data_IF_170096808481
#
_entry.id   IF_170096808481
#
_cell.length_a   1.000
_cell.length_b   1.000
_cell.length_c   1.000
_cell.angle_alpha   90.00
_cell.angle_beta   90.00
_cell.angle_gamma   90.00
#
_symmetry.space_group_name_H-M   'P 1'
#
loop_
_entity.id
_entity.type
_entity.pdbx_description
1 polymer ?
#
# COMPACT_ATOMS: atom_id res chain seq x y z
N UNK A 1 3.05 -11.59 -23.52
CA UNK A 1 4.12 -11.91 -22.36
C UNK A 1 5.28 -12.35 -22.79
N UNK A 2 6.72 -12.18 -22.68
CA UNK A 2 7.73 -11.65 -23.55
C UNK A 2 7.92 -13.27 -24.40
N UNK A 3 7.28 -14.25 -24.36
CA UNK A 3 7.76 -14.81 -25.46
C UNK A 3 8.52 -16.05 -24.77
N UNK A 4 9.50 -16.32 -23.31
CA UNK A 4 10.90 -16.54 -23.34
C UNK A 4 10.36 -18.06 -22.90
N UNK A 5 11.28 -19.26 -23.26
CA UNK A 5 11.00 -20.87 -22.67
C UNK A 5 11.63 -20.66 -21.14
N UNK A 6 11.98 -19.62 -20.96
CA UNK A 6 12.22 -19.83 -19.21
C UNK A 6 13.97 -20.39 -19.26
N UNK A 7 13.63 -21.03 -17.61
CA UNK A 7 15.08 -20.80 -17.13
C UNK A 7 15.94 -22.32 -18.21
N UNK A 8 15.08 -23.12 -18.92
CA UNK A 8 15.49 -23.88 -19.51
C UNK A 8 16.11 -23.48 -20.88
N UNK A 9 15.69 -22.58 -21.30
CA UNK A 9 16.55 -22.24 -22.19
C UNK A 9 17.84 -21.57 -22.75
N UNK A 10 18.53 -21.98 -23.95
CA UNK A 10 19.96 -21.41 -24.02
C UNK A 10 20.50 -19.81 -24.01
N UNK A 11 19.42 -19.61 -23.82
CA UNK A 11 19.06 -17.87 -23.54
C UNK A 11 17.96 -17.48 -22.49
N UNK A 12 18.11 -17.58 -21.24
CA UNK A 12 17.17 -17.71 -20.31
C UNK A 12 16.61 -16.62 -20.02
N UNK A 13 17.53 -15.36 -20.01
CA UNK A 13 17.37 -13.91 -19.51
C UNK A 13 16.18 -13.27 -20.70
N UNK A 14 15.25 -12.52 -20.08
CA UNK A 14 14.36 -11.73 -20.70
C UNK A 14 14.82 -10.53 -21.19
N UNK A 15 15.77 -9.88 -20.66
CA UNK A 15 16.27 -8.53 -21.55
C UNK A 15 17.70 -8.27 -22.60
N UNK A 16 18.30 -9.75 -22.04
CA UNK A 16 19.01 -9.73 -23.02
C UNK A 16 19.45 -11.25 -23.76
N UNK A 17 20.39 -11.72 -24.26
CA UNK A 17 21.00 -12.97 -25.10
C UNK A 17 22.45 -13.40 -24.53
N UNK A 18 21.93 -13.38 -23.15
CA UNK A 18 23.07 -14.20 -22.32
C UNK A 18 22.72 -15.75 -22.38
N UNK A 19 24.18 -16.58 -22.83
CA UNK A 19 23.81 -17.96 -22.66
C UNK A 19 23.79 -18.67 -21.31
N UNK A 20 23.40 -19.25 -21.41
CA UNK A 20 22.79 -20.54 -20.30
C UNK A 20 23.68 -20.86 -19.07
N UNK A 21 25.08 -20.96 -19.29
CA UNK A 21 26.00 -21.25 -18.76
C UNK A 21 27.09 -20.19 -18.49
N UNK A 22 25.99 -18.68 -18.97
CA UNK A 22 27.36 -17.60 -18.43
C UNK A 22 26.50 -16.45 -17.55
N UNK A 23 25.35 -17.01 -16.94
CA UNK A 23 24.03 -16.32 -16.59
C UNK A 23 25.11 -15.75 -15.25
N UNK A 24 26.26 -16.52 -14.80
CA UNK A 24 26.75 -15.46 -13.64
C UNK A 24 27.90 -14.75 -14.27
N UNK A 25 28.46 -14.76 -15.14
CA UNK A 25 29.32 -13.95 -15.54
C UNK A 25 29.55 -12.35 -15.37
N UNK A 26 29.90 -11.59 -14.58
CA UNK A 26 29.50 -10.23 -14.54
C UNK A 26 30.72 -9.42 -14.08
N UNK A 27 31.00 -8.52 -14.87
CA UNK A 27 30.40 -7.84 -15.64
C UNK A 27 30.47 -8.48 -17.44
N UNK A 28 29.34 -8.73 -17.82
CA UNK A 28 29.35 -9.14 -19.31
C UNK A 28 28.32 -8.37 -20.17
N UNK A 29 28.42 -7.38 -21.32
CA UNK A 29 27.27 -6.92 -21.89
C UNK A 29 27.29 -7.97 -22.87
N UNK A 30 25.68 -8.26 -22.95
CA UNK A 30 25.27 -9.61 -24.01
C UNK A 30 24.08 -8.20 -25.22
N UNK A 31 23.91 -8.64 -26.30
CA UNK A 31 22.68 -8.11 -26.77
C UNK A 31 21.30 -7.93 -26.27
N UNK A 32 20.68 -7.35 -26.23
CA UNK A 32 19.33 -6.67 -25.49
C UNK A 32 18.22 -7.34 -27.06
N UNK A 33 17.21 -7.82 -25.79
CA UNK A 33 16.07 -8.46 -26.70
C UNK A 33 15.05 -6.95 -27.26
N UNK A 34 14.69 -6.87 -28.16
CA UNK A 34 14.10 -5.61 -28.71
C UNK A 34 12.25 -6.85 -29.48
N UNK A 35 11.40 -5.74 -28.83
CA UNK A 35 10.21 -6.36 -30.07
C UNK A 35 10.64 -6.89 -31.49
N UNK A 36 11.33 -4.81 -31.92
CA UNK A 36 11.87 -5.84 -33.27
C UNK A 36 12.19 -7.04 -33.77
N UNK A 37 13.54 -7.15 -32.54
CA UNK A 37 14.54 -8.12 -33.18
C UNK A 37 13.54 -9.56 -33.00
N UNK A 38 12.69 -9.58 -32.01
CA UNK A 38 11.82 -10.76 -32.04
C UNK A 38 10.72 -10.90 -32.87
N UNK A 39 10.03 -9.87 -33.29
CA UNK A 39 8.94 -10.02 -34.66
C UNK A 39 9.90 -10.30 -35.85
N UNK A 40 10.71 -9.85 -35.81
CA UNK A 40 11.48 -10.55 -36.81
C UNK A 40 12.07 -12.17 -36.97
N UNK A 41 12.77 -12.39 -35.69
CA UNK A 41 12.66 -14.02 -35.92
C UNK A 41 11.26 -14.60 -35.63
N UNK A 42 10.07 -13.95 -34.99
CA UNK A 42 9.35 -15.06 -35.53
C UNK A 42 8.88 -14.86 -36.81
N UNK A 43 9.01 -13.81 -37.65
CA UNK A 43 8.43 -13.29 -39.50
C UNK A 43 9.62 -15.25 -39.99
N UNK A 44 10.86 -14.79 -39.24
CA UNK A 44 12.04 -15.65 -40.33
C UNK A 44 11.58 -17.20 -39.98
N UNK A 45 10.70 -17.73 -38.79
CA UNK A 45 10.31 -18.75 -38.65
C UNK A 45 9.30 -19.40 -39.23
N UNK A 46 8.22 -18.48 -39.41
CA UNK A 46 7.00 -18.69 -40.37
C UNK A 46 7.06 -18.70 -42.07
N UNK A 47 8.44 -18.10 -41.99
CA UNK A 47 9.17 -18.35 -43.67
C UNK A 47 9.61 -19.78 -43.80
N UNK A 48 9.79 -20.53 -42.82
CA UNK A 48 10.42 -21.46 -42.48
C UNK A 48 9.05 -22.82 -43.41
N UNK A 49 10.10 -24.36 -44.17
CA UNK A 49 9.19 -24.76 -44.73
C UNK A 49 8.91 -26.37 -43.73
N UNK A 50 10.26 -26.15 -42.77
CA UNK A 50 9.63 -27.52 -42.09
C UNK A 50 9.52 -27.58 -40.16
N UNK A 51 8.77 -27.84 -39.15
CA UNK A 51 8.77 -27.78 -38.08
C UNK A 51 9.98 -27.75 -37.24
N UNK A 52 11.40 -28.67 -37.92
CA UNK A 52 12.36 -28.70 -37.50
C UNK A 52 13.12 -27.26 -37.64
N UNK A 53 12.84 -26.99 -38.76
CA UNK A 53 14.04 -25.88 -39.15
C UNK A 53 13.47 -24.51 -38.28
N UNK A 54 12.08 -24.35 -37.45
CA UNK A 54 11.40 -23.50 -37.03
C UNK A 54 11.55 -23.74 -36.13
N UNK A 55 11.74 -24.33 -35.32
CA UNK A 55 12.16 -25.04 -33.99
C UNK A 55 13.43 -24.63 -33.17
N UNK A 56 14.44 -24.97 -34.49
CA UNK A 56 16.07 -24.49 -34.44
C UNK A 56 15.94 -23.43 -34.38
N UNK A 57 15.29 -22.21 -34.89
CA UNK A 57 15.19 -20.85 -34.97
C UNK A 57 14.81 -20.42 -33.23
N UNK A 58 13.70 -20.85 -32.88
CA UNK A 58 13.28 -20.39 -31.52
C UNK A 58 14.04 -20.83 -30.76
N UNK A 59 14.59 -22.05 -30.24
CA UNK A 59 15.70 -22.73 -29.68
C UNK A 59 17.37 -21.69 -29.54
N UNK A 60 17.07 -21.18 -30.49
CA UNK A 60 18.49 -20.23 -30.91
C UNK A 60 18.26 -18.86 -30.30
N UNK A 61 17.01 -18.28 -30.18
CA UNK A 61 16.73 -17.19 -29.31
C UNK A 61 15.77 -17.20 -27.60
N UNK A 62 15.34 -18.49 -27.52
CA UNK A 62 14.76 -19.21 -26.26
C UNK A 62 13.27 -18.82 -26.60
N UNK A 63 12.78 -18.42 -27.82
CA UNK A 63 11.48 -18.48 -27.72
C UNK A 63 10.20 -19.42 -28.34
N UNK A 64 8.94 -18.92 -27.52
CA UNK A 64 8.34 -19.98 -27.77
C UNK A 64 7.28 -19.35 -29.32
N UNK A 65 6.93 -20.41 -30.09
CA UNK A 65 6.34 -20.16 -31.24
C UNK A 65 4.64 -19.69 -30.82
N UNK A 66 3.98 -18.60 -30.16
CA UNK A 66 3.07 -17.85 -29.98
C UNK A 66 2.83 -16.41 -30.13
N UNK A 67 1.74 -16.16 -30.70
CA UNK A 67 1.06 -14.87 -31.41
C UNK A 67 1.18 -13.60 -30.04
N UNK A 68 1.89 -13.01 -29.82
CA UNK A 68 1.90 -12.26 -28.47
C UNK A 68 0.97 -11.10 -29.18
N UNK A 69 -0.12 -10.86 -28.43
CA UNK A 69 -0.84 -10.04 -28.68
C UNK A 69 0.03 -8.26 -28.19
N UNK A 70 0.55 -8.44 -27.58
CA UNK A 70 1.15 -7.27 -27.40
C UNK A 70 1.98 -6.84 -28.92
N UNK A 71 2.58 -7.33 -30.22
CA UNK A 71 3.06 -7.20 -31.37
C UNK A 71 1.78 -6.30 -31.90
N UNK A 72 0.70 -6.02 -31.98
CA UNK A 72 -0.04 -5.48 -32.34
C UNK A 72 -0.22 -3.72 -32.05
N UNK A 73 0.25 -3.73 -30.43
CA UNK A 73 -0.13 -2.43 -29.58
C UNK A 73 1.12 -1.81 -30.81
N UNK A 74 0.66 -0.27 -30.92
CA UNK A 74 1.64 0.76 -31.46
C UNK A 74 2.41 0.99 -30.78
N UNK A 75 4.07 0.88 -30.95
CA UNK A 75 4.90 1.63 -30.27
C UNK A 75 5.47 0.88 -28.53
N UNK A 76 4.75 0.02 -28.90
CA UNK A 76 4.73 -0.93 -27.52
C UNK A 76 6.10 -1.97 -27.77
N UNK A 77 6.94 -1.67 -26.76
CA UNK A 77 8.72 -2.98 -26.64
C UNK A 77 8.24 -3.49 -25.46
N UNK A 78 7.74 -4.86 -25.29
CA UNK A 78 7.47 -5.64 -24.07
C UNK A 78 8.60 -5.55 -23.77
N UNK A 79 9.64 -6.12 -24.40
CA UNK A 79 11.12 -6.46 -23.59
C UNK A 79 12.11 -5.40 -23.26
N UNK A 80 11.44 -4.15 -23.63
CA UNK A 80 12.18 -2.92 -23.11
C UNK A 80 11.16 -2.43 -21.64
N UNK A 81 9.71 -2.74 -21.65
CA UNK A 81 9.20 -2.89 -20.26
C UNK A 81 9.31 -3.67 -19.86
N UNK A 82 10.22 -4.44 -19.67
CA UNK A 82 10.51 -5.52 -18.60
C UNK A 82 11.59 -5.08 -17.65
N UNK A 83 11.28 -4.68 -16.69
CA UNK A 83 12.14 -4.38 -15.19
C UNK A 83 12.68 -5.24 -14.11
N UNK A 84 13.78 -5.03 -13.46
CA UNK A 84 13.86 -5.99 -12.42
C UNK A 84 13.00 -5.60 -11.29
N UNK A 85 12.44 -6.48 -10.87
CA UNK A 85 11.22 -6.61 -9.75
C UNK A 85 12.31 -7.04 -8.48
N UNK A 86 12.43 -6.01 -7.72
CA UNK A 86 12.30 -6.84 -5.87
C UNK A 86 12.22 -7.70 -5.33
N UNK A 87 10.54 -7.86 -5.35
CA UNK A 87 9.70 -9.29 -5.29
C UNK A 87 9.97 -10.79 -5.80
N UNK A 88 10.12 -10.54 -6.60
CA UNK A 88 10.94 -11.92 -7.50
C UNK A 88 12.24 -11.95 -7.15
N UNK A 89 13.07 -11.44 -7.84
CA UNK A 89 14.62 -11.07 -8.08
C UNK A 89 15.53 -11.58 -6.18
N UNK A 90 14.96 -10.66 -5.30
CA UNK A 90 15.11 -10.61 -3.89
C UNK A 90 14.80 -11.44 -3.29
N UNK A 91 14.00 -11.13 -2.59
CA UNK A 91 13.33 -11.54 -1.52
C UNK A 91 12.70 -13.37 -2.32
N UNK A 92 11.56 -13.46 -2.64
CA UNK A 92 11.62 -14.97 -3.58
C UNK A 92 12.40 -15.84 -3.92
N UNK A 93 13.50 -15.28 -4.88
CA UNK A 93 14.91 -15.64 -5.92
C UNK A 93 15.59 -15.47 -4.66
N UNK A 94 16.64 -14.93 -4.55
CA UNK A 94 17.77 -14.87 -4.06
C UNK A 94 17.88 -15.12 -2.44
N UNK A 95 16.42 -14.66 -1.43
CA UNK A 95 16.89 -14.89 -0.11
C UNK A 95 16.01 -16.25 0.13
N UNK A 96 14.80 -16.45 -0.56
CA UNK A 96 14.02 -17.29 -0.30
C UNK A 96 14.59 -18.96 -1.27
N UNK A 97 14.71 -19.05 -2.12
CA UNK A 97 15.25 -20.30 -3.23
C UNK A 97 16.73 -20.35 -2.77
N UNK A 98 17.19 -19.34 -2.17
CA UNK A 98 19.19 -19.83 -2.16
C UNK A 98 19.42 -19.33 -0.76
N UNK A 99 19.40 -17.96 -0.46
CA UNK A 99 20.28 -17.79 1.02
C UNK A 99 20.01 -18.71 1.69
N UNK A 100 18.12 -19.01 2.02
CA UNK A 100 17.67 -19.35 3.24
C UNK A 100 18.01 -20.78 3.04
N UNK A 101 17.59 -21.53 1.81
CA UNK A 101 18.03 -22.63 1.60
C UNK A 101 19.57 -23.24 1.86
N UNK A 102 20.34 -22.63 2.17
CA UNK A 102 21.77 -22.49 2.68
C UNK A 102 21.61 -22.32 4.05
N UNK A 103 21.09 -20.78 4.31
CA UNK A 103 21.00 -20.50 5.94
C UNK A 103 20.38 -22.43 6.51
N UNK A 104 19.51 -22.65 6.31
CA UNK A 104 18.42 -24.02 6.61
C UNK A 104 19.89 -25.06 6.66
N UNK A 105 20.46 -25.56 5.80
CA UNK A 105 21.39 -26.62 5.62
C UNK A 105 23.02 -26.19 6.69
N UNK A 106 23.23 -25.15 6.98
CA UNK A 106 24.29 -24.48 8.09
C UNK A 106 23.70 -24.67 9.36
N UNK A 107 22.29 -24.60 9.51
CA UNK A 107 21.75 -24.59 11.12
C UNK A 107 21.93 -26.53 11.22
N UNK A 108 21.45 -27.16 10.09
CA UNK A 108 21.03 -28.28 10.15
C UNK A 108 22.63 -29.05 10.56
N UNK A 109 23.85 -28.62 10.15
CA UNK A 109 24.78 -29.10 10.40
C UNK A 109 25.24 -28.95 11.94
N UNK A 110 24.87 -27.25 12.20
CA UNK A 110 24.96 -27.32 13.55
C UNK A 110 24.53 -27.48 14.63
N UNK A 111 23.07 -28.34 14.74
CA UNK A 111 22.62 -29.26 15.37
C UNK A 111 21.67 -28.63 16.25
N UNK A 112 20.56 -29.35 16.45
CA UNK A 112 19.22 -29.46 17.01
C UNK A 112 19.60 -27.63 18.44
N UNK A 113 20.47 -27.84 19.35
CA UNK A 113 20.59 -26.69 19.99
C UNK A 113 20.43 -25.21 19.56
N UNK A 114 21.22 -25.17 18.12
CA UNK A 114 21.82 -23.69 17.14
C UNK A 114 20.16 -23.38 16.56
N UNK A 115 19.52 -24.18 16.36
CA UNK A 115 18.18 -24.31 15.39
C UNK A 115 17.61 -23.71 16.72
N UNK A 116 17.21 -24.61 17.59
CA UNK A 116 16.28 -24.33 18.82
C UNK A 116 16.61 -22.59 19.23
N UNK A 117 17.73 -22.54 19.00
CA UNK A 117 17.89 -20.68 19.42
C UNK A 117 17.84 -19.78 18.71
N UNK A 118 17.69 -20.13 17.48
CA UNK A 118 17.43 -19.15 16.56
C UNK A 118 16.08 -19.02 16.19
N UNK A 119 15.05 -20.40 16.43
CA UNK A 119 13.72 -20.17 16.06
C UNK A 119 12.98 -19.56 17.59
N UNK A 120 13.78 -19.28 18.71
CA UNK A 120 13.62 -18.51 20.03
C UNK A 120 13.65 -17.03 19.71
N UNK A 121 14.93 -16.95 19.08
CA UNK A 121 15.20 -15.58 19.10
C UNK A 121 13.86 -15.06 17.22
N UNK A 122 13.74 -15.62 16.92
CA UNK A 122 12.46 -15.15 15.82
C UNK A 122 11.11 -15.22 16.44
N UNK A 123 10.67 -16.14 17.51
CA UNK A 123 9.15 -16.00 18.25
C UNK A 123 9.41 -14.86 19.29
N UNK A 124 10.74 -14.25 19.63
CA UNK A 124 11.04 -13.40 20.55
C UNK A 124 10.77 -12.19 20.12
N UNK A 125 10.84 -11.92 18.84
CA UNK A 125 11.34 -10.88 18.31
C UNK A 125 9.69 -9.55 18.31
N UNK A 126 9.66 -8.50 18.18
CA UNK A 126 7.75 -8.19 18.83
C UNK A 126 7.37 -7.81 17.63
N UNK A 127 6.13 -7.77 17.93
CA UNK A 127 5.06 -7.85 16.61
C UNK A 127 5.24 -7.06 15.81
N UNK A 128 5.59 -6.07 15.12
CA UNK A 128 5.61 -4.61 14.11
C UNK A 128 4.64 -4.50 13.29
N UNK A 129 4.47 -3.25 13.39
CA UNK A 129 3.11 -3.17 12.68
C UNK A 129 3.44 -3.25 10.72
N UNK A 130 3.30 -4.05 10.29
CA UNK A 130 3.41 -4.36 8.73
C UNK A 130 4.13 -4.97 8.79
N UNK A 131 5.09 -6.03 9.72
CA UNK A 131 5.67 -7.04 9.64
C UNK A 131 5.03 -8.14 10.45
N UNK A 132 5.53 -9.54 9.02
CA UNK A 132 4.82 -10.57 9.87
C UNK A 132 5.83 -10.83 11.40
N UNK A 133 4.97 -11.56 12.33
CA UNK A 133 5.46 -12.40 13.12
C UNK A 133 6.01 -13.72 12.94
N UNK A 134 6.62 -14.40 13.35
CA UNK A 134 6.98 -16.03 12.90
C UNK A 134 7.31 -16.55 14.40
N UNK A 135 5.91 -17.27 14.40
CA UNK A 135 6.49 -18.23 15.74
C UNK A 135 7.03 -19.42 15.29
N UNK A 136 6.94 -20.06 14.29
CA UNK A 136 7.96 -21.12 13.67
C UNK A 136 8.59 -20.97 12.56
N UNK A 137 9.75 -19.81 12.47
CA UNK A 137 10.52 -19.35 11.29
C UNK A 137 11.15 -20.55 10.46
N UNK A 138 11.86 -21.20 11.32
CA UNK A 138 12.88 -22.54 10.08
C UNK A 138 11.43 -23.63 9.94
N UNK A 139 10.27 -23.71 10.07
CA UNK A 139 9.59 -24.48 9.02
C UNK A 139 8.94 -23.98 8.30
N UNK A 140 9.10 -22.48 7.95
CA UNK A 140 8.44 -22.29 6.84
C UNK A 140 9.30 -22.93 5.01
N UNK A 141 8.85 -23.90 4.74
CA UNK A 141 8.97 -24.65 3.36
C UNK A 141 8.86 -24.28 2.06
N UNK A 142 7.26 -23.15 2.23
CA UNK A 142 6.40 -22.99 1.18
C UNK A 142 6.11 -22.09 1.67
N UNK A 143 6.35 -20.18 1.29
CA UNK A 143 5.92 -19.10 1.90
C UNK A 143 6.00 -18.16 0.92
N UNK A 144 4.76 -17.14 -0.06
CA UNK A 144 5.04 -16.48 -0.30
C UNK A 144 5.77 -15.05 -0.38
N UNK A 145 6.58 -14.83 -1.24
CA UNK A 145 7.74 -13.77 -1.44
C UNK A 145 7.71 -12.61 -0.48
N UNK A 146 6.35 -12.13 -0.27
CA UNK A 146 6.56 -11.02 0.77
C UNK A 146 6.86 -11.83 2.36
N UNK A 147 7.05 -12.52 2.57
CA UNK A 147 7.27 -13.40 4.13
C UNK A 147 8.58 -13.68 3.85
N UNK A 148 8.79 -14.23 2.85
CA UNK A 148 10.37 -13.89 2.52
C UNK A 148 11.16 -12.66 2.51
N UNK A 149 10.52 -11.53 2.29
CA UNK A 149 11.12 -10.29 2.49
C UNK A 149 11.05 -10.01 3.78
N UNK A 150 10.06 -10.33 4.53
CA UNK A 150 9.76 -10.01 6.04
C UNK A 150 11.16 -10.97 6.56
N UNK A 151 11.18 -12.34 6.52
CA UNK A 151 12.07 -12.53 6.77
C UNK A 151 13.39 -12.21 6.89
N UNK A 152 13.95 -12.02 5.67
CA UNK A 152 15.01 -10.75 5.09
C UNK A 152 15.33 -10.04 5.60
N UNK A 153 14.36 -9.14 6.29
CA UNK A 153 14.53 -7.71 7.06
C UNK A 153 14.83 -8.46 8.51
N UNK A 154 14.56 -9.59 8.92
CA UNK A 154 14.88 -10.16 9.92
C UNK A 154 16.50 -11.00 10.20
N UNK A 155 16.92 -11.30 8.86
CA UNK A 155 17.99 -11.31 8.88
C UNK A 155 19.21 -10.45 8.87
N UNK A 156 19.90 -11.06 9.60
CA UNK A 156 21.03 -9.97 9.75
C UNK A 156 22.66 -10.62 10.15
N UNK A 157 23.02 -11.19 9.29
CA UNK A 157 24.44 -11.63 9.29
C UNK A 157 25.05 -11.87 8.00
N UNK A 158 26.83 -11.81 8.09
CA UNK A 158 27.61 -11.90 7.16
C UNK A 158 28.18 -13.03 6.90
N UNK A 159 27.48 -13.76 6.03
CA UNK A 159 28.07 -15.32 5.04
C UNK A 159 29.79 -15.08 4.52
N UNK A 160 30.36 -15.16 5.11
CA UNK A 160 32.06 -14.99 4.00
C UNK A 160 32.03 -16.77 3.79
N UNK A 161 32.44 -17.25 2.96
CA UNK A 161 32.33 -18.46 2.44
C UNK A 161 31.31 -19.46 1.66
N UNK A 162 30.83 -19.51 0.90
CA UNK A 162 30.07 -20.19 0.38
C UNK A 162 30.32 -20.81 -1.05
N UNK A 163 30.77 -22.08 -0.87
CA UNK A 163 30.91 -22.76 -2.23
C UNK A 163 29.78 -22.58 -3.35
N UNK A 164 28.43 -21.94 -2.98
CA UNK A 164 27.38 -21.73 -3.91
C UNK A 164 27.71 -21.47 -5.13
N UNK A 165 26.89 -21.90 -6.37
CA UNK A 165 26.80 -21.76 -7.44
C UNK A 165 26.03 -20.61 -7.67
N UNK A 166 26.14 -19.45 -7.83
CA UNK A 166 25.36 -18.27 -8.14
C UNK A 166 24.93 -18.49 -9.69
N UNK A 167 25.36 -18.81 -10.56
CA UNK A 167 24.82 -18.82 -11.96
C UNK A 167 23.08 -19.24 -12.02
N UNK A 168 22.04 -18.62 -11.82
CA UNK A 168 20.90 -18.41 -11.88
C UNK A 168 20.47 -17.28 -12.13
N UNK A 169 19.04 -17.37 -12.84
CA UNK A 169 18.61 -15.91 -13.60
C UNK A 169 18.16 -14.99 -12.94
N UNK A 170 17.72 -15.43 -11.86
CA UNK A 170 17.18 -14.05 -10.53
C UNK A 170 18.23 -13.36 -9.91
N UNK A 171 19.60 -14.03 -10.36
CA UNK A 171 21.03 -13.55 -9.16
C UNK A 171 21.88 -12.25 -10.69
N UNK A 172 21.13 -12.87 -11.84
CA UNK A 172 21.97 -12.56 -13.60
C UNK A 172 20.94 -10.84 -13.17
N UNK A 173 19.48 -10.73 -13.23
CA UNK A 173 18.67 -9.62 -13.41
C UNK A 173 19.43 -8.82 -12.65
N UNK A 174 20.34 -8.29 -11.71
CA UNK A 174 20.96 -7.44 -10.97
C UNK A 174 21.58 -6.41 -12.01
N UNK A 175 22.21 -7.44 -13.31
CA UNK A 175 23.19 -6.49 -14.72
C UNK A 175 21.95 -5.29 -14.43
N UNK A 176 20.76 -5.74 -14.92
CA UNK A 176 20.05 -4.85 -15.49
C UNK A 176 19.43 -3.34 -14.32
N UNK A 177 20.06 -3.79 -13.60
CA UNK A 177 19.47 -2.77 -12.46
C UNK A 177 19.58 -1.26 -12.79
N UNK A 178 21.09 -1.04 -13.01
CA UNK A 178 21.49 0.43 -13.23
C UNK A 178 20.69 0.87 -14.68
N UNK A 179 20.69 0.40 -16.10
CA UNK A 179 20.61 0.32 -17.16
C UNK A 179 18.39 0.57 -16.77
N UNK A 180 18.02 0.00 -16.19
CA UNK A 180 16.86 -0.16 -15.50
C UNK A 180 16.11 1.76 -14.76
N UNK A 181 17.46 1.54 -14.33
CA UNK A 181 17.01 2.91 -13.09
C UNK A 181 17.63 4.05 -14.19
N UNK A 182 18.17 4.03 -15.01
CA UNK A 182 18.45 5.27 -16.10
C UNK A 182 17.59 5.50 -16.47
N UNK A 183 16.92 4.29 -17.37
CA UNK A 183 15.49 4.29 -18.35
C UNK A 183 14.15 4.60 -17.54
N UNK A 184 13.94 4.16 -16.56
CA UNK A 184 12.70 3.79 -16.00
C UNK A 184 12.24 4.28 -14.42
N UNK A 185 13.41 4.94 -13.76
CA UNK A 185 13.57 5.35 -12.33
C UNK A 185 13.29 4.73 -11.91
N UNK A 186 12.84 4.56 -10.45
CA UNK A 186 12.91 4.12 -8.94
C UNK A 186 12.68 3.04 -9.24
N UNK A 187 13.29 1.65 -8.60
CA UNK A 187 12.61 0.09 -9.06
C UNK A 187 11.63 0.15 -8.41
N UNK A 188 11.08 0.52 -6.85
CA UNK A 188 10.05 0.63 -5.69
C UNK A 188 9.31 0.64 -6.73
N UNK A 189 8.51 0.94 -7.18
CA UNK A 189 7.39 0.96 -8.20
C UNK A 189 6.92 -0.31 -9.28
N UNK A 190 7.80 -0.69 -9.55
CA UNK A 190 7.96 -2.15 -10.26
C UNK A 190 8.23 -3.47 -9.07
N UNK A 191 7.28 -3.38 -8.73
CA UNK A 191 7.02 -4.27 -7.75
C UNK A 191 5.65 -4.98 -8.05
N UNK A 192 5.64 -6.69 -8.07
CA UNK A 192 4.66 -7.59 -8.38
C UNK A 192 3.84 -7.81 -7.08
N UNK A 193 4.11 -6.72 -6.17
CA UNK A 193 3.27 -6.94 -4.72
C UNK A 193 1.42 -7.13 -5.13
N UNK A 194 0.98 -5.90 -5.54
CA UNK A 194 -0.38 -5.82 -5.94
C UNK A 194 -1.12 -6.71 -6.80
N UNK A 195 -0.52 -6.75 -7.55
CA UNK A 195 -0.90 -8.43 -8.50
C UNK A 195 -1.09 -9.62 -7.85
N UNK A 196 0.34 -9.88 -6.91
CA UNK A 196 0.14 -11.16 -6.32
C UNK A 196 -1.03 -11.00 -5.14
N UNK A 197 -1.25 -9.62 -4.62
CA UNK A 197 -2.12 -9.46 -3.65
C UNK A 197 -3.87 -9.76 -3.84
N UNK A 198 -3.75 -8.93 -5.14
CA UNK A 198 -5.09 -9.94 -5.88
C UNK A 198 -5.19 -10.76 -6.04
N UNK A 199 -4.64 -11.84 -6.11
CA UNK A 199 -5.12 -13.43 -6.31
C UNK A 199 -6.12 -13.40 -5.00
N UNK A 200 -5.91 -13.21 -3.83
CA UNK A 200 -6.68 -13.43 -2.49
C UNK A 200 -7.81 -13.24 -2.41
N UNK A 201 -8.48 -12.17 -3.51
CA UNK A 201 -9.81 -11.56 -3.68
C UNK A 201 -10.36 -12.50 -4.61
N UNK A 202 -9.46 -12.38 -5.71
CA UNK A 202 -9.96 -13.11 -6.85
C UNK A 202 -10.74 -14.93 -6.53
N UNK A 203 -9.19 -15.51 -5.94
CA UNK A 203 -9.98 -16.67 -5.53
C UNK A 203 -11.17 -16.70 -4.48
N UNK A 204 -10.93 -15.90 -3.72
CA UNK A 204 -12.33 -15.80 -3.27
C UNK A 204 -13.72 -15.59 -4.00
N UNK A 205 -13.83 -14.68 -4.77
CA UNK A 205 -14.22 -13.96 -6.20
C UNK A 205 -14.87 -15.61 -6.77
N UNK A 206 -13.93 -16.56 -7.17
CA UNK A 206 -14.27 -17.02 -7.69
C UNK A 206 -14.62 -18.90 -7.10
N UNK A 207 -14.43 -18.34 -5.76
CA UNK A 207 -14.87 -19.92 -4.77
C UNK A 207 -16.56 -19.39 -4.10
N UNK A 208 -16.59 -17.97 -4.17
CA UNK A 208 -17.76 -17.88 -2.99
C UNK A 208 -18.84 -17.15 -4.58
N UNK A 209 -18.67 -16.75 -5.22
CA UNK A 209 -19.78 -15.77 -6.34
C UNK A 209 -19.54 -16.76 -7.78
N UNK A 210 -18.82 -17.45 -7.74
CA UNK A 210 -19.13 -18.04 -9.72
C UNK A 210 -19.66 -19.56 -9.19
N UNK A 211 -20.46 -20.01 -10.52
CA UNK A 211 -21.11 -21.80 -10.70
C UNK A 211 -19.64 -22.33 -10.83
N UNK A 212 -18.14 -21.89 -11.03
CA UNK A 212 -16.80 -22.67 -11.67
C UNK A 212 -17.61 -23.20 -12.97
N UNK A 213 -17.99 -21.97 -14.01
CA UNK A 213 -17.77 -22.60 -15.04
C UNK A 213 -18.23 -21.42 -15.84
N UNK A 214 -17.42 -21.04 -16.57
CA UNK A 214 -17.67 -19.70 -17.51
C UNK A 214 -17.29 -18.46 -16.72
N UNK A 215 -15.95 -18.83 -15.73
CA UNK A 215 -16.06 -17.92 -14.39
C UNK A 215 -15.61 -16.49 -14.97
N UNK A 216 -15.61 -16.65 -16.02
CA UNK A 216 -14.44 -14.70 -16.45
C UNK A 216 -15.50 -13.54 -16.05
N UNK A 217 -17.00 -13.30 -16.76
CA UNK A 217 -17.56 -13.07 -17.22
C UNK A 217 -17.84 -12.73 -15.37
N UNK A 218 -18.59 -13.75 -14.72
CA UNK A 218 -18.66 -13.72 -13.31
C UNK A 218 -18.08 -12.79 -12.33
N UNK A 219 -17.14 -13.26 -12.69
CA UNK A 219 -16.11 -12.35 -11.63
C UNK A 219 -16.04 -10.86 -11.74
N UNK A 220 -15.83 -10.49 -13.26
CA UNK A 220 -16.04 -9.26 -13.83
C UNK A 220 -17.17 -8.40 -13.46
N UNK A 221 -18.40 -9.18 -13.11
CA UNK A 221 -19.58 -8.71 -12.87
C UNK A 221 -19.57 -8.79 -11.61
N UNK A 222 -18.75 -9.24 -10.88
CA UNK A 222 -18.71 -9.32 -9.37
C UNK A 222 -17.95 -7.92 -8.78
N UNK A 223 -16.87 -8.18 -9.29
CA UNK A 223 -15.71 -6.79 -9.85
C UNK A 223 -16.44 -6.02 -9.96
N UNK A 224 -17.02 -5.51 -10.52
CA UNK A 224 -18.02 -4.09 -11.24
C UNK A 224 -19.15 -3.78 -9.95
N UNK A 225 -19.74 -4.61 -9.61
CA UNK A 225 -20.78 -4.58 -8.25
C UNK A 225 -19.75 -3.98 -7.07
N UNK A 226 -18.85 -4.89 -6.77
CA UNK A 226 -17.98 -4.29 -5.21
C UNK A 226 -17.51 -2.66 -5.56
N UNK A 227 -16.87 -2.21 -7.07
CA UNK A 227 -16.40 -0.92 -7.07
C UNK A 227 -17.84 0.09 -7.12
N UNK A 228 -18.97 -0.93 -7.34
CA UNK A 228 -20.40 0.41 -7.47
C UNK A 228 -20.30 0.20 -5.89
N UNK A 229 -20.44 -0.75 -5.28
CA UNK A 229 -20.72 -0.32 -3.41
C UNK A 229 -19.38 0.89 -3.31
N UNK A 230 -18.20 0.13 -3.34
CA UNK A 230 -17.23 1.14 -2.90
C UNK A 230 -17.58 2.87 -3.30
N UNK A 231 -17.94 3.13 -4.71
CA UNK A 231 -18.45 4.40 -5.02
C UNK A 231 -19.22 4.91 -4.19
N UNK A 232 -20.57 4.23 -3.95
CA UNK A 232 -21.46 4.16 -2.94
C UNK A 232 -21.20 4.82 -1.47
N UNK A 233 -20.40 4.01 -1.09
CA UNK A 233 -19.49 4.19 0.37
C UNK A 233 -18.65 5.53 0.46
N UNK A 234 -17.82 5.80 -1.08
CA UNK A 234 -17.18 6.94 -0.57
C UNK A 234 -18.00 8.42 -0.44
N UNK A 235 -19.10 8.34 -1.57
CA UNK A 235 -20.15 9.59 -1.60
C UNK A 235 -20.85 9.87 -0.40
N UNK A 236 -21.41 8.45 0.47
CA UNK A 236 -22.25 8.52 1.21
C UNK A 236 -20.66 9.48 2.39
N UNK A 237 -19.40 8.66 2.80
CA UNK A 237 -18.55 8.69 3.43
C UNK A 237 -18.59 10.62 3.33
N UNK A 238 -18.21 11.23 2.03
CA UNK A 238 -17.98 12.60 1.61
C UNK A 238 -19.28 13.33 2.13
N UNK A 239 -20.55 12.83 1.72
CA UNK A 239 -21.61 13.56 2.51
C UNK A 239 -21.61 13.88 3.62
N UNK A 240 -21.06 12.87 4.72
CA UNK A 240 -21.51 12.66 6.15
C UNK A 240 -20.38 13.78 6.75
N UNK A 241 -19.06 14.02 5.82
CA UNK A 241 -18.24 14.75 5.59
C UNK A 241 -18.54 16.36 5.37
N UNK A 242 -19.33 16.83 4.27
CA UNK A 242 -20.06 18.07 3.55
C UNK A 242 -20.56 18.60 5.02
N UNK A 243 -21.66 17.78 5.35
CA UNK A 243 -22.86 18.23 6.37
C UNK A 243 -22.15 18.97 7.46
N UNK A 244 -21.25 18.90 7.81
CA UNK A 244 -20.15 19.22 8.96
C UNK A 244 -19.17 20.33 8.68
N UNK A 245 -18.89 21.43 8.00
CA UNK A 245 -18.18 22.18 8.57
C UNK A 245 -17.06 22.18 9.95
N UNK A 246 -18.14 22.27 10.92
CA UNK A 246 -17.46 22.04 12.38
C UNK A 246 -18.25 20.74 12.63
N UNK A 247 -17.39 20.12 13.26
CA UNK A 247 -17.21 18.93 14.37
C UNK A 247 -17.23 18.95 15.82
N UNK A 248 -17.79 18.51 16.61
CA UNK A 248 -17.31 18.55 17.98
C UNK A 248 -16.83 17.27 18.34
N UNK A 249 -16.34 16.80 19.29
CA UNK A 249 -15.56 15.93 19.94
C UNK A 249 -15.47 16.14 21.20
N UNK A 250 -14.46 15.43 21.87
CA UNK A 250 -14.45 15.36 23.61
C UNK A 250 -15.25 15.54 24.53
N UNK A 251 -16.74 14.85 24.13
CA UNK A 251 -18.19 15.11 24.99
C UNK A 251 -17.58 14.65 26.29
N UNK A 252 -18.10 15.67 26.97
CA UNK A 252 -17.78 15.73 29.09
C UNK A 252 -19.21 14.43 28.57
N UNK A 253 -18.73 13.56 29.86
CA UNK A 253 -19.61 12.59 29.81
C UNK A 253 -21.34 13.05 31.08
N UNK A 254 -20.98 14.00 31.73
CA UNK A 254 -21.82 14.55 32.74
C UNK A 254 -22.58 15.84 31.99
N UNK A 255 -23.35 16.34 31.97
CA UNK A 255 -23.95 17.36 31.53
C UNK A 255 -23.79 18.51 32.77
N UNK A 256 -23.62 19.52 32.32
CA UNK A 256 -23.78 20.71 33.61
C UNK A 256 -24.40 21.37 33.31
N UNK A 257 -25.22 22.30 34.87
CA UNK A 257 -26.37 22.98 35.08
C UNK A 257 -25.66 24.20 34.79
N UNK A 258 -26.64 24.89 34.05
CA UNK A 258 -26.25 26.67 33.31
C UNK A 258 -25.49 27.44 34.60
N UNK A 259 -26.09 27.23 35.79
CA UNK A 259 -25.57 27.82 36.98
C UNK A 259 -24.39 27.87 37.30
N UNK A 260 -23.52 26.20 37.37
CA UNK A 260 -22.44 25.82 37.51
C UNK A 260 -21.32 26.33 36.71
N UNK A 261 -21.89 26.72 36.02
CA UNK A 261 -20.40 26.84 34.94
C UNK A 261 -19.89 28.38 34.96
N UNK A 262 -20.98 29.25 35.91
CA UNK A 262 -20.46 30.30 36.82
C UNK A 262 -19.58 30.19 37.86
N UNK A 263 -19.59 28.71 38.71
CA UNK A 263 -18.93 28.30 39.95
C UNK A 263 -17.28 27.53 39.11
N UNK A 264 -17.07 27.13 38.07
CA UNK A 264 -16.25 26.16 37.58
C UNK A 264 -15.09 27.33 36.90
N UNK A 265 -15.62 28.60 36.52
CA UNK A 265 -14.56 29.55 35.78
C UNK A 265 -14.95 31.43 36.97
N UNK A 266 -14.34 31.09 37.72
CA UNK A 266 -14.53 32.58 38.94
C UNK A 266 -13.12 33.37 38.58
N UNK A 267 -12.23 32.70 37.32
CA UNK A 267 -10.95 33.73 37.39
C UNK A 267 -11.28 34.19 36.08
N UNK A 268 -12.33 33.88 34.94
CA UNK A 268 -12.66 34.55 33.28
C UNK A 268 -13.77 35.10 33.53
N UNK A 269 -13.62 37.15 33.41
CA UNK A 269 -14.58 37.80 32.98
C UNK A 269 -15.20 37.42 32.03
N UNK A 270 -15.12 36.51 30.67
CA UNK A 270 -16.13 35.98 29.52
C UNK A 270 -17.48 35.14 29.92
N UNK A 271 -17.08 34.93 31.22
CA UNK A 271 -18.02 33.68 31.60
C UNK A 271 -19.28 35.11 33.21
N UNK A 272 -18.63 36.04 33.00
CA UNK A 272 -19.71 36.90 33.57
C UNK A 272 -21.05 36.83 32.58
N UNK A 273 -22.21 36.71 33.70
CA UNK A 273 -23.19 36.96 32.94
C UNK A 273 -23.64 35.74 31.72
N UNK A 274 -23.12 34.87 31.63
CA UNK A 274 -23.15 34.05 31.10
C UNK A 274 -24.13 33.15 29.91
N UNK A 275 -25.56 33.06 30.93
CA UNK A 275 -26.35 32.96 30.28
C UNK A 275 -26.94 33.81 29.49
N UNK A 276 -27.56 35.10 30.45
CA UNK A 276 -27.81 36.05 29.89
C UNK A 276 -27.13 36.58 28.27
N UNK A 277 -25.97 36.55 27.96
CA UNK A 277 -25.42 36.71 27.13
C UNK A 277 -25.71 35.40 25.54
N UNK A 278 -25.72 34.47 25.81
CA UNK A 278 -25.90 33.40 25.41
C UNK A 278 -27.63 33.38 25.11
N UNK A 279 -28.67 33.98 25.92
CA UNK A 279 -29.77 33.60 25.59
C UNK A 279 -29.88 35.03 24.64
N UNK A 280 -29.04 35.69 24.65
CA UNK A 280 -29.23 37.35 23.90
C UNK A 280 -28.70 36.79 22.47
N UNK A 281 -27.55 36.07 22.69
CA UNK A 281 -26.63 35.61 21.28
C UNK A 281 -27.35 34.34 20.49
N UNK A 282 -28.20 33.79 20.76
CA UNK A 282 -29.09 32.58 20.54
C UNK A 282 -30.13 33.31 19.57
N UNK A 283 -31.42 34.57 20.34
CA UNK A 283 -32.38 34.93 20.25
C UNK A 283 -32.03 35.65 19.11
N UNK A 284 -31.10 36.67 18.94
CA UNK A 284 -30.10 37.47 17.88
C UNK A 284 -30.17 36.84 16.51
N UNK A 285 -29.23 35.04 16.83
CA UNK A 285 -28.94 34.88 15.63
C UNK A 285 -30.04 34.02 15.04
N UNK A 286 -31.30 33.61 14.89
CA UNK A 286 -32.75 33.50 14.89
C UNK A 286 -33.50 34.31 14.40
N UNK A 287 -33.67 35.32 14.91
CA UNK A 287 -34.00 36.86 14.47
C UNK A 287 -33.09 37.18 13.09
N UNK A 288 -31.88 36.95 12.99
CA UNK A 288 -30.91 37.34 11.93
C UNK A 288 -30.86 36.58 11.01
N UNK A 289 -31.37 35.01 11.23
CA UNK A 289 -31.20 34.18 10.05
C UNK A 289 -33.09 33.88 9.55
N UNK A 290 -33.73 34.44 10.15
CA UNK A 290 -34.67 34.63 9.51
C UNK A 290 -35.80 32.71 9.84
N UNK A 291 -34.75 32.20 10.80
CA UNK A 291 -35.78 31.09 11.40
C UNK A 291 -36.32 30.76 12.37
N UNK A 292 -37.63 30.34 12.12
CA UNK A 292 -38.77 30.14 13.46
C UNK A 292 -37.84 29.69 14.82
N UNK A 293 -38.52 30.35 15.56
CA UNK A 293 -37.78 29.68 17.13
C UNK A 293 -39.14 29.04 17.38
N UNK A 294 -38.83 27.49 17.90
CA UNK A 294 -39.76 26.78 18.48
C UNK A 294 -40.15 27.29 19.41
N UNK A 295 -41.97 27.40 19.09
CA UNK A 295 -43.34 27.73 19.42
C UNK A 295 -43.50 29.22 19.25
N UNK A 296 -42.53 29.83 18.71
CA UNK A 296 -42.64 31.36 18.36
C UNK A 296 -42.50 32.19 19.95
N UNK A 297 -41.76 31.56 20.64
CA UNK A 297 -41.34 32.20 22.15
C UNK A 297 -39.96 32.78 21.93
N UNK A 298 -39.32 33.82 22.70
CA UNK A 298 -37.51 33.73 22.58
C UNK A 298 -37.39 33.11 23.63
N UNK A 299 -36.15 32.37 23.41
CA UNK A 299 -35.16 30.93 24.18
C UNK A 299 -34.73 32.27 25.40
N UNK A 300 -35.07 31.09 26.20
CA UNK A 300 -34.87 31.35 27.82
C UNK A 300 -34.62 30.82 28.62
N UNK A 301 -32.93 30.71 28.69
CA UNK A 301 -32.60 29.29 29.09
C UNK A 301 -32.72 29.63 31.23
N UNK A 302 -33.00 28.43 31.64
CA UNK A 302 -32.74 28.24 33.19
C UNK A 302 -32.04 28.11 33.89
N UNK A 303 -31.59 28.28 34.91
CA UNK A 303 -30.13 28.06 35.79
C UNK A 303 -30.25 26.35 35.71
N UNK A 304 -30.72 25.61 35.74
CA UNK A 304 -31.40 24.45 35.99
C UNK A 304 -30.89 23.61 34.64
N UNK A 305 -31.31 24.54 33.81
CA UNK A 305 -31.00 23.63 31.97
C UNK A 305 -29.10 23.49 32.12
N UNK A 306 -29.60 21.63 31.50
CA UNK A 306 -28.26 21.32 31.38
C UNK A 306 -27.39 21.55 29.91
N UNK A 307 -26.00 21.70 29.84
CA UNK A 307 -25.68 21.70 28.85
C UNK A 307 -24.52 21.00 28.62
N UNK A 308 -24.11 20.31 27.45
CA UNK A 308 -23.19 19.23 27.43
C UNK A 308 -21.81 20.43 26.91
N UNK A 309 -20.73 20.45 27.27
CA UNK A 309 -19.60 20.87 27.29
C UNK A 309 -18.89 19.54 25.87
N UNK A 310 -18.34 20.39 25.22
CA UNK A 310 -16.95 19.38 23.75
C UNK A 310 -15.70 20.04 24.23
N UNK A 311 -15.21 19.46 24.36
CA UNK A 311 -13.37 19.94 24.38
C UNK A 311 -13.06 20.07 23.31
N UNK A 312 -13.19 19.59 22.61
CA UNK A 312 -12.36 19.27 20.57
C UNK A 312 -13.64 19.89 19.67
N UNK A 313 -13.20 21.02 18.50
CA UNK A 313 -13.75 21.18 17.59
C UNK A 313 -12.68 21.06 16.40
N UNK A 314 -13.00 20.61 15.49
CA UNK A 314 -12.59 20.26 13.86
C UNK A 314 -13.48 21.36 13.38
N UNK A 315 -12.57 22.30 12.45
CA UNK A 315 -13.51 22.99 11.59
C UNK A 315 -12.33 22.72 10.19
N UNK A 316 -13.36 22.00 9.04
CA UNK A 316 -12.86 21.99 7.78
C UNK A 316 -13.39 23.74 7.04
N UNK A 317 -12.17 24.31 6.79
CA UNK A 317 -12.35 25.71 6.06
C UNK A 317 -12.09 25.98 4.87
N UNK A 318 -12.21 26.21 3.54
CA UNK A 318 -11.63 26.81 2.54
C UNK A 318 -9.86 28.31 2.59
N UNK A 319 -9.05 27.92 2.27
CA UNK A 319 -8.55 29.15 2.68
C UNK A 319 -8.83 30.01 1.23
N UNK A 320 -8.59 31.40 1.70
CA UNK A 320 -8.81 32.29 0.31
C UNK A 320 -7.72 32.22 -0.77
N UNK A 321 -6.41 31.87 -0.03
CA UNK A 321 -5.28 32.59 -0.79
C UNK A 321 -5.47 31.41 -1.34
N UNK A 322 -5.38 30.05 -1.41
CA UNK A 322 -5.04 28.73 -2.30
C UNK A 322 -5.96 28.23 -2.61
N UNK A 323 -7.41 28.51 -2.69
CA UNK A 323 -8.79 27.69 -2.39
C UNK A 323 -8.47 26.07 -2.03
N UNK A 324 -7.55 25.80 -1.43
CA UNK A 324 -7.35 24.55 -1.22
C UNK A 324 -8.30 24.12 0.26
N UNK A 325 -8.71 23.47 0.67
CA UNK A 325 -9.75 22.75 2.11
C UNK A 325 -8.61 22.58 3.15
N UNK A 326 -8.58 23.29 4.10
CA UNK A 326 -7.50 23.04 5.53
C UNK A 326 -8.43 22.67 6.95
N UNK A 327 -8.11 22.18 7.83
CA UNK A 327 -8.03 21.59 8.44
C UNK A 327 -7.83 22.12 9.98
N UNK A 328 -8.71 22.85 10.93
CA UNK A 328 -7.84 23.29 12.42
C UNK A 328 -8.73 22.39 13.37
N UNK A 329 -7.94 21.88 14.30
CA UNK A 329 -7.86 21.20 15.56
C UNK A 329 -8.06 22.16 16.65
N UNK A 330 -9.25 22.66 17.18
CA UNK A 330 -9.22 22.85 18.47
C UNK A 330 -9.28 22.35 19.68
N UNK A 331 -8.63 22.52 20.72
CA UNK A 331 -8.63 22.00 21.73
C UNK A 331 -8.60 22.53 23.01
N UNK A 332 -9.33 21.91 24.09
CA UNK A 332 -8.91 22.94 25.42
C UNK A 332 -8.23 22.79 26.20
N UNK A 333 -7.23 21.53 25.80
CA UNK A 333 -5.73 20.86 26.60
C UNK A 333 -5.25 21.80 26.83
N UNK A 334 -4.08 22.14 27.78
CA UNK A 334 -3.12 23.17 28.04
C UNK A 334 -1.91 22.23 27.78
N UNK A 335 -2.07 20.76 28.18
CA UNK A 335 -1.17 20.38 27.63
C UNK A 335 -1.37 18.89 26.67
N UNK A 336 -0.61 19.35 25.28
CA UNK A 336 -0.45 18.25 24.25
C UNK A 336 0.87 16.82 24.92
N UNK A 337 0.65 16.23 25.25
CA UNK A 337 2.35 15.18 25.20
C UNK A 337 3.55 15.57 25.74
N UNK A 338 3.19 16.48 27.30
CA UNK A 338 3.89 17.55 28.40
C UNK A 338 4.49 18.64 27.44
N UNK A 339 4.49 18.82 26.22
CA UNK A 339 4.32 20.20 25.79
C UNK A 339 3.44 21.04 25.91
N UNK A 340 3.58 22.47 25.91
CA UNK A 340 2.91 23.78 25.99
C UNK A 340 1.85 23.42 24.74
N UNK A 341 0.39 23.63 24.62
CA UNK A 341 -0.46 24.00 23.59
C UNK A 341 -0.82 25.14 23.79
N UNK A 342 -0.86 25.60 22.19
CA UNK A 342 -0.98 27.06 21.64
C UNK A 342 -2.22 27.25 21.29
N UNK A 343 -3.11 26.12 20.92
CA UNK A 343 -3.84 26.30 19.84
C UNK A 343 -5.41 27.42 20.50
N UNK A 344 -5.32 28.45 20.00
CA UNK A 344 -6.40 29.90 20.75
C UNK A 344 -6.88 30.51 19.41
N UNK A 345 -8.13 30.73 19.80
CA UNK A 345 -8.90 31.41 18.91
C UNK A 345 -8.96 32.68 19.34
N UNK A 346 -8.15 33.32 18.14
CA UNK A 346 -8.43 35.13 17.92
C UNK A 346 -9.87 35.62 17.75
N UNK A 347 -10.14 35.59 18.70
CA UNK A 347 -11.68 36.05 19.13
C UNK A 347 -11.56 38.08 19.02
N UNK A 348 -11.73 39.17 17.91
CA UNK A 348 -11.88 40.26 18.06
C UNK A 348 -13.30 40.51 18.72
N UNK A 349 -13.55 40.60 19.90
CA UNK A 349 -14.31 40.99 20.60
C UNK A 349 -14.48 42.40 20.10
N UNK A 350 -15.90 43.20 19.28
CA UNK A 350 -15.85 44.13 19.08
C UNK A 350 -15.77 45.33 20.57
N UNK A 351 -15.34 46.80 20.23
CA UNK A 351 -14.74 47.68 21.16
C UNK A 351 -16.07 47.78 21.87
#
# INVERSE_FOLDING_TARGET
>A
MALIRGVKSNFPCPICLIPCNHISDFPAQFELQTSKNIVKVLEDTCSQDTQEKKEQILIQQGLHDVDSTFTVVANMDVYHTLSWDQLHANFSGKFGDHLWTELLRILDKAGCQTMAMVEKNFSEMPCWHMLNHFDEALLISYTDGQKFEDLSKKYAQKTDNMKKNWNFLKNHMHMHVFDNIEAKGVTRNFNTKPNKKMHGPLKEKYQKHTNFKNVAQQILDVDHLEAVLELIHCRISDYDEDFFHVRLGSRVKQPLALGAVKQGSMIDKAFTQFQVKLNELLNRYFETTGKPLLGGKHIQFQVENEITEYRYIKVNFESMTDWCQYTDHLQCNLSFHGHSCYDCMLLKTAQ
#
